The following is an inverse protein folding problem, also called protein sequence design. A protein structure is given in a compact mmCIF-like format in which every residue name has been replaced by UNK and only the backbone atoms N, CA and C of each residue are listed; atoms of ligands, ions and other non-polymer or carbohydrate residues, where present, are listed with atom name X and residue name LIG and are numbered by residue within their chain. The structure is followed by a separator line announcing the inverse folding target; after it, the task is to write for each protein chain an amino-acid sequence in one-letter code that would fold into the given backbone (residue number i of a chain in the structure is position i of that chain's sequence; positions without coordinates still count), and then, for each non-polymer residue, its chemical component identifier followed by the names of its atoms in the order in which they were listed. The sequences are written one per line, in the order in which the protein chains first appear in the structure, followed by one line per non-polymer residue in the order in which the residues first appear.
data_IF_156664520524
#
_entry.id   IF_156664520524
#
_cell.length_a   1.000
_cell.length_b   1.000
_cell.length_c   1.000
_cell.angle_alpha   90.00
_cell.angle_beta   90.00
_cell.angle_gamma   90.00
#
_symmetry.space_group_name_H-M   'P 1'
#
loop_
_entity.id
_entity.type
_entity.pdbx_description
1 polymer ?
#
# COMPACT_ATOMS: atom_id res chain seq x y z
N UNK A 1 11.59 -8.80 6.02
CA UNK A 1 12.15 -7.80 5.72
C UNK A 1 10.33 -7.31 5.09
N UNK A 2 10.24 -6.46 5.15
CA UNK A 2 8.81 -5.77 4.76
C UNK A 2 8.90 -5.62 3.39
N UNK A 3 8.30 -6.33 2.49
CA UNK A 3 8.42 -5.90 0.84
C UNK A 3 7.60 -4.50 0.53
N UNK A 4 8.18 -3.56 0.42
CA UNK A 4 7.94 -2.37 0.27
C UNK A 4 7.54 -2.32 -1.54
N UNK A 5 6.21 -2.09 -1.63
CA UNK A 5 6.03 -1.62 -2.81
C UNK A 5 4.59 -0.61 -3.09
N UNK A 6 5.00 -0.02 -4.06
CA UNK A 6 4.08 1.22 -4.67
C UNK A 6 3.01 0.33 -4.94
N UNK A 7 1.68 1.17 -4.47
CA UNK A 7 0.68 0.79 -5.36
C UNK A 7 0.19 0.55 -6.59
N UNK A 8 0.55 1.57 -7.31
CA UNK A 8 0.59 1.74 -8.35
C UNK A 8 1.60 0.63 -9.28
N UNK A 9 2.40 0.31 -9.09
CA UNK A 9 3.47 -0.63 -9.70
C UNK A 9 2.64 -2.13 -9.10
N UNK A 10 2.14 -2.13 -8.33
CA UNK A 10 1.30 -4.00 -7.42
C UNK A 10 0.55 -4.99 -8.58
N UNK A 11 0.67 -5.70 -8.83
CA UNK A 11 -0.06 -7.14 -9.81
C UNK A 11 -1.11 -7.20 -8.37
N UNK A 12 -2.54 -6.52 -9.05
CA UNK A 12 -3.36 -6.45 -7.78
C UNK A 12 -3.92 -7.61 -8.17
N UNK A 13 -4.25 -8.95 -9.23
CA UNK A 13 -4.75 -9.97 -8.97
C UNK A 13 -3.42 -11.03 -8.17
N UNK A 14 -2.92 -10.67 -7.49
CA UNK A 14 -1.58 -12.13 -6.76
C UNK A 14 -2.68 -12.51 -5.69
N UNK A 15 -2.73 -13.67 -5.69
CA UNK A 15 -2.90 -14.64 -4.98
C UNK A 15 -2.67 -14.11 -3.25
N UNK A 16 -1.91 -13.79 -2.95
CA UNK A 16 -1.12 -12.94 -1.38
C UNK A 16 -2.21 -12.06 -1.12
N UNK A 17 -2.78 -11.22 -1.72
CA UNK A 17 -3.89 -10.00 -1.56
C UNK A 17 -5.57 -10.02 -1.45
N UNK A 18 -5.48 -11.38 -2.13
CA UNK A 18 -6.77 -12.20 -1.67
C UNK A 18 -7.17 -12.37 -0.19
N UNK A 19 -8.10 -11.70 0.73
CA UNK A 19 -8.33 -11.79 2.27
C UNK A 19 -7.32 -10.79 2.89
N UNK A 20 -6.61 -10.17 2.10
CA UNK A 20 -5.35 -9.45 2.98
C UNK A 20 -6.00 -8.60 3.97
N UNK A 21 -5.69 -8.30 4.95
CA UNK A 21 -5.65 -6.95 5.34
C UNK A 21 -4.96 -5.81 5.00
N UNK A 22 -5.13 -4.55 4.38
CA UNK A 22 -4.67 -3.47 3.38
C UNK A 22 -3.76 -2.54 4.58
N UNK A 23 -2.79 -1.70 4.62
CA UNK A 23 -2.08 -0.70 4.59
C UNK A 23 -2.28 0.03 3.50
N UNK A 24 -2.72 1.33 3.31
CA UNK A 24 -2.12 2.24 2.51
C UNK A 24 -1.98 3.44 3.16
N UNK A 25 -0.49 3.92 3.27
CA UNK A 25 -0.26 5.03 3.57
C UNK A 25 0.46 5.74 2.90
N UNK A 26 0.88 6.73 3.23
CA UNK A 26 1.82 8.18 2.28
C UNK A 26 3.45 7.39 2.50
N UNK A 27 3.58 7.94 0.99
CA UNK A 27 4.99 7.29 1.31
C UNK A 27 6.36 7.87 2.41
N UNK A 28 5.84 9.82 2.71
CA UNK A 28 6.50 10.37 3.80
C UNK A 28 6.26 9.65 5.32
N UNK A 29 5.28 9.01 5.58
CA UNK A 29 5.11 8.38 6.65
C UNK A 29 5.60 7.40 7.40
N UNK A 30 6.02 6.53 6.33
CA UNK A 30 7.12 5.78 6.78
C UNK A 30 8.78 6.55 6.91
N UNK A 31 9.34 7.42 6.23
CA UNK A 31 10.33 8.35 6.40
C UNK A 31 10.26 9.05 7.32
N UNK A 32 9.17 9.64 7.87
CA UNK A 32 9.22 10.84 9.22
C UNK A 32 8.81 9.61 10.21
N UNK A 33 7.83 9.05 10.22
CA UNK A 33 7.65 7.98 11.69
C UNK A 33 7.99 5.89 11.00
N UNK A 34 8.66 5.84 11.41
CA UNK A 34 9.20 4.47 10.52
C UNK A 34 9.13 3.33 11.89
N UNK A 35 8.94 3.94 12.79
CA UNK A 35 8.39 2.99 14.02
C UNK A 35 6.82 2.72 14.16
N UNK A 36 6.11 3.97 14.17
CA UNK A 36 4.57 3.92 14.06
C UNK A 36 3.98 3.05 12.59
N UNK A 37 4.76 3.33 11.35
CA UNK A 37 4.83 2.49 10.66
C UNK A 37 4.48 1.16 10.41
N UNK A 38 6.00 0.45 11.13
CA UNK A 38 6.25 -0.87 11.10
C UNK A 38 5.32 -0.88 12.23
N UNK A 39 4.64 -0.65 13.29
CA UNK A 39 3.32 -1.07 13.94
C UNK A 39 1.71 -1.19 13.34
N UNK A 40 1.80 -0.48 12.32
CA UNK A 40 0.75 -0.70 11.47
C UNK A 40 0.50 -1.31 9.99
N UNK A 41 1.84 -1.74 9.87
CA UNK A 41 2.06 -2.68 9.04
C UNK A 41 1.67 -4.45 9.62
N UNK A 42 1.67 -4.60 10.60
CA UNK A 42 2.25 -5.83 11.49
C UNK A 42 0.47 -6.07 11.15
N UNK A 43 0.87 -7.28 10.29
CA UNK A 43 -0.29 -8.68 10.12
C UNK A 43 -1.07 -8.29 8.80
N UNK A 44 -0.33 -7.28 8.04
CA UNK A 44 -0.62 -6.50 6.81
C UNK A 44 -0.22 -6.41 5.69
N UNK A 45 -0.88 -5.91 4.59
CA UNK A 45 0.11 -5.75 3.22
C UNK A 45 0.69 -4.57 3.11
N UNK A 46 1.32 -4.14 3.27
CA UNK A 46 1.34 -2.15 3.30
C UNK A 46 2.01 -1.89 1.51
N UNK A 47 1.18 -1.19 1.39
CA UNK A 47 1.56 -0.25 0.49
C UNK A 47 2.17 1.09 0.64
N UNK A 48 2.39 1.84 -0.30
CA UNK A 48 2.67 3.17 -0.41
C UNK A 48 2.69 3.97 -1.57
N UNK A 49 1.91 5.09 -1.17
CA UNK A 49 1.30 6.56 -2.59
C UNK A 49 1.85 7.57 -1.89
N UNK A 50 2.54 8.39 -3.21
CA UNK A 50 2.87 9.85 -2.83
C UNK A 50 1.41 10.65 -3.45
N UNK A 51 0.52 11.34 -3.35
CA UNK A 51 -0.84 11.85 -3.16
C UNK A 51 0.20 13.25 -4.20
N UNK A 52 1.29 13.60 -3.77
CA UNK A 52 1.73 14.81 -4.93
C UNK A 52 1.44 14.47 -6.43
N UNK A 53 2.65 13.18 -6.49
CA UNK A 53 3.29 13.06 -7.23
C UNK A 53 2.59 11.69 -8.20
N UNK A 54 1.56 11.03 -7.61
CA UNK A 54 1.06 10.13 -8.08
C UNK A 54 0.01 10.09 -8.68
N UNK A 55 -0.42 9.48 -9.88
CA UNK A 55 -1.98 9.85 -10.15
C UNK A 55 -3.38 9.19 -9.55
N UNK A 56 -4.18 10.12 -8.56
CA UNK A 56 -4.78 9.55 -8.08
C UNK A 56 -6.24 8.41 -8.28
N UNK A 57 -6.54 8.88 -9.71
CA UNK A 57 -7.37 8.13 -10.82
C UNK A 57 -6.71 6.64 -10.62
N UNK A 58 -5.33 6.50 -10.97
CA UNK A 58 -4.98 4.87 -10.70
C UNK A 58 -4.63 4.02 -9.60
N UNK A 59 -4.80 5.26 -8.92
CA UNK A 59 -4.24 4.71 -7.42
C UNK A 59 -5.86 4.26 -7.01
N UNK A 60 -6.80 4.69 -7.08
CA UNK A 60 -8.29 4.53 -7.06
C UNK A 60 -8.63 3.33 -7.68
N UNK A 61 -8.43 2.95 -9.37
CA UNK A 61 -8.67 2.20 -9.79
C UNK A 61 -7.87 0.68 -9.26
N UNK A 62 -6.65 0.48 -8.66
CA UNK A 62 -5.93 -0.22 -8.33
C UNK A 62 -6.33 -0.68 -6.90
N UNK A 63 -6.95 0.12 -6.28
CA UNK A 63 -7.63 -0.10 -4.90
C UNK A 63 -8.75 -1.10 -5.41
N UNK A 64 -9.73 -0.13 -5.94
CA UNK A 64 -10.77 -1.03 -6.60
C UNK A 64 -10.75 -2.68 -6.92
N UNK A 65 -9.57 -2.37 -8.07
CA UNK A 65 -9.33 -4.27 -8.17
C UNK A 65 -8.48 -4.81 -7.19
N UNK A 66 -8.30 -4.77 -5.93
CA UNK A 66 -7.83 -5.70 -4.99
C UNK A 66 -8.87 -5.54 -4.60
N UNK A 67 -10.08 -5.06 -3.75
CA UNK A 67 -10.92 -5.28 -2.64
C UNK A 67 -12.00 -5.72 -3.37
N UNK A 68 -12.29 -5.91 -4.95
CA UNK A 68 -13.28 -6.75 -5.76
C UNK A 68 -12.52 -7.63 -6.78
#
# INVERSE_FOLDING_TARGET
MLKLSKITETWVKTPSLREASILLAAECVRKIYPELFKKLAEGREAFVCCPETENPTMLMGKLASIIT
#
